data_IF_012587171722
#
_entry.id   IF_012587171722
#
_cell.length_a   1.000
_cell.length_b   1.000
_cell.length_c   1.000
_cell.angle_alpha   90.00
_cell.angle_beta   90.00
_cell.angle_gamma   90.00
#
_symmetry.space_group_name_H-M   'P 1'
#
loop_
_entity.id
_entity.type
_entity.pdbx_description
1 polymer ?
#
# COMPACT_ATOMS: atom_id res chain seq x y z
N UNK A 1 -22.97 -23.05 -9.85
CA UNK A 1 -22.93 -21.13 -9.60
C UNK A 1 -23.49 -20.49 -8.55
N UNK A 2 -21.99 -20.46 -8.11
CA UNK A 2 -22.27 -19.39 -6.74
C UNK A 2 -22.97 -18.18 -7.01
N UNK A 3 -23.64 -18.03 -5.87
CA UNK A 3 -24.12 -16.68 -6.19
C UNK A 3 -23.28 -15.65 -6.03
N UNK A 4 -23.82 -14.54 -6.90
CA UNK A 4 -22.63 -13.34 -7.21
C UNK A 4 -22.41 -12.53 -5.35
N UNK A 5 -23.47 -12.85 -4.71
CA UNK A 5 -23.44 -12.58 -3.08
C UNK A 5 -22.59 -13.27 -2.28
N UNK A 6 -22.19 -14.85 -2.71
CA UNK A 6 -21.39 -15.25 -2.22
C UNK A 6 -19.85 -15.58 -2.58
N UNK A 7 -19.83 -15.14 -4.06
CA UNK A 7 -18.45 -14.25 -4.63
C UNK A 7 -17.58 -13.13 -3.66
N UNK A 8 -18.88 -12.25 -3.20
CA UNK A 8 -18.04 -10.90 -2.84
C UNK A 8 -18.10 -11.52 -0.95
N UNK A 9 -18.97 -12.27 -0.84
CA UNK A 9 -18.37 -12.62 0.51
C UNK A 9 -17.33 -13.12 0.99
N UNK A 10 -16.85 -14.14 -0.18
CA UNK A 10 -15.42 -15.01 -0.23
C UNK A 10 -14.25 -13.97 -0.48
N UNK A 11 -14.41 -12.71 -1.37
CA UNK A 11 -13.51 -11.40 -1.37
C UNK A 11 -13.70 -10.99 -0.11
N UNK A 12 -14.63 -10.41 0.29
CA UNK A 12 -14.56 -9.95 1.49
C UNK A 12 -13.66 -10.30 2.82
N UNK A 13 -14.15 -12.07 3.01
CA UNK A 13 -13.41 -12.64 3.86
C UNK A 13 -11.88 -12.90 3.98
N UNK A 14 -11.38 -12.26 2.77
CA UNK A 14 -9.81 -12.70 2.65
C UNK A 14 -9.19 -11.39 3.10
N UNK A 15 -7.97 -10.84 3.84
CA UNK A 15 -7.54 -9.34 3.99
C UNK A 15 -7.48 -8.92 2.94
N UNK A 16 -6.76 -9.49 2.00
CA UNK A 16 -6.45 -8.53 0.78
C UNK A 16 -7.59 -8.20 -0.38
N UNK A 17 -8.90 -9.11 -0.47
CA UNK A 17 -9.65 -8.92 -1.39
C UNK A 17 -10.68 -7.28 -0.59
N UNK A 18 -10.48 -7.28 0.42
CA UNK A 18 -10.92 -6.33 1.71
C UNK A 18 -10.00 -5.01 1.27
N UNK A 19 -8.83 -5.26 1.64
CA UNK A 19 -7.88 -4.11 1.16
C UNK A 19 -7.98 -3.76 -0.35
N UNK A 20 -8.74 -4.55 -1.20
CA UNK A 20 -8.49 -4.01 -2.68
C UNK A 20 -9.86 -3.60 -2.89
N UNK A 21 -11.14 -3.92 -2.34
CA UNK A 21 -12.15 -3.07 -2.07
C UNK A 21 -12.39 -1.89 -1.18
N UNK A 22 -11.23 -1.73 0.15
CA UNK A 22 -11.20 0.32 0.34
C UNK A 22 -10.25 0.66 0.07
N UNK A 23 -9.26 0.09 -1.61
CA UNK A 23 -8.76 1.17 -2.21
C UNK A 23 -9.85 1.52 -3.23
N UNK A 24 -10.80 0.39 -3.85
CA UNK A 24 -11.38 0.91 -5.13
C UNK A 24 -12.39 2.41 -4.10
N UNK A 25 -12.94 2.17 -3.41
CA UNK A 25 -13.58 2.99 -2.93
C UNK A 25 -13.16 4.45 -2.46
N UNK A 26 -11.86 4.06 -1.77
CA UNK A 26 -11.45 5.82 -1.65
C UNK A 26 -11.12 6.38 -2.56
N UNK A 27 -10.67 5.74 -4.09
CA UNK A 27 -10.59 6.21 -5.19
C UNK A 27 -11.72 6.72 -5.69
N UNK A 28 -12.56 6.16 -5.72
CA UNK A 28 -13.89 6.56 -6.37
C UNK A 28 -14.75 7.46 -4.92
N UNK A 29 -14.50 7.46 -4.06
CA UNK A 29 -15.12 8.73 -3.34
C UNK A 29 -14.06 10.24 -3.51
N UNK A 30 -12.71 9.86 -3.63
CA UNK A 30 -12.01 11.13 -4.07
C UNK A 30 -12.38 11.56 -5.51
N UNK A 31 -12.35 10.57 -6.19
CA UNK A 31 -12.95 10.68 -7.41
C UNK A 31 -14.14 11.53 -8.13
N UNK A 32 -15.31 11.19 -6.91
CA UNK A 32 -16.45 11.57 -6.99
C UNK A 32 -16.49 13.01 -6.44
N UNK A 33 -15.70 13.15 -5.17
CA UNK A 33 -15.74 14.31 -4.28
C UNK A 33 -15.21 15.47 -5.20
N UNK A 34 -14.07 15.30 -6.10
CA UNK A 34 -13.38 16.27 -7.06
C UNK A 34 -14.04 16.70 -8.11
N UNK A 35 -15.24 15.53 -8.90
CA UNK A 35 -15.90 15.72 -9.78
C UNK A 35 -17.12 16.95 -9.65
N UNK A 36 -17.65 16.16 -8.32
CA UNK A 36 -18.81 17.00 -7.75
C UNK A 36 -18.66 18.38 -6.71
N UNK A 37 -17.18 18.45 -6.51
CA UNK A 37 -16.55 19.49 -5.79
C UNK A 37 -17.43 19.59 -4.05
N UNK A 38 -17.23 18.34 -4.39
CA UNK A 38 -17.74 17.45 -2.26
C UNK A 38 -17.05 17.43 -1.29
N UNK A 39 -16.51 18.19 -0.16
CA UNK A 39 -15.25 18.25 0.54
C UNK A 39 -15.68 17.04 1.39
N UNK A 40 -17.30 16.30 1.54
CA UNK A 40 -17.12 15.24 2.65
C UNK A 40 -16.93 14.21 1.71
N UNK A 41 -16.78 13.62 0.56
CA UNK A 41 -16.53 12.36 -0.41
C UNK A 41 -14.96 12.29 -0.22
N UNK A 42 -14.09 13.62 -0.53
CA UNK A 42 -13.17 14.01 -0.87
C UNK A 42 -12.39 13.03 0.89
N UNK A 43 -12.94 13.39 1.79
CA UNK A 43 -12.81 12.96 3.36
C UNK A 43 -13.16 12.13 3.58
N UNK A 44 -14.39 11.47 2.68
CA UNK A 44 -14.42 10.02 2.65
C UNK A 44 -13.21 9.21 2.64
N UNK A 45 -12.77 9.56 1.43
CA UNK A 45 -11.94 8.60 0.67
C UNK A 45 -10.58 9.09 1.18
N UNK A 46 -10.00 10.24 2.16
CA UNK A 46 -8.94 10.64 2.93
C UNK A 46 -8.61 9.50 4.13
N UNK A 47 -10.06 9.29 4.74
CA UNK A 47 -10.67 8.25 5.93
C UNK A 47 -10.16 6.58 6.01
N UNK A 48 -10.61 6.76 4.73
CA UNK A 48 -10.14 5.50 3.92
C UNK A 48 -8.63 4.65 3.85
N UNK A 49 -8.22 5.86 2.70
CA UNK A 49 -6.94 5.82 3.05
C UNK A 49 -5.87 5.96 4.22
N UNK A 50 -6.17 6.77 5.62
CA UNK A 50 -5.74 6.58 6.24
C UNK A 50 -6.12 4.65 7.05
N UNK A 51 -7.28 4.50 6.94
CA UNK A 51 -7.57 2.78 7.50
C UNK A 51 -6.66 2.47 6.96
N UNK A 52 -5.96 2.08 5.78
CA UNK A 52 -4.82 1.34 5.20
C UNK A 52 -3.30 1.64 5.38
N UNK A 53 -3.67 2.73 5.74
CA UNK A 53 -2.28 3.30 6.36
C UNK A 53 -2.05 2.51 7.86
N UNK A 54 -2.98 2.40 8.37
CA UNK A 54 -3.19 1.60 9.48
C UNK A 54 -2.97 0.69 9.76
N UNK A 55 -3.26 -0.64 8.95
CA UNK A 55 -3.22 -1.97 8.59
C UNK A 55 -1.55 -2.38 7.92
N UNK A 56 -1.34 -1.32 7.17
CA UNK A 56 0.03 -1.33 6.32
C UNK A 56 1.30 -1.24 8.05
N UNK A 57 0.86 -0.77 8.42
CA UNK A 57 1.78 -0.35 9.85
C UNK A 57 2.24 -2.03 10.78
N UNK A 58 1.52 -2.79 10.15
CA UNK A 58 1.40 -4.01 10.77
C UNK A 58 2.05 -5.39 9.56
N UNK A 59 2.43 -4.54 8.10
CA UNK A 59 2.96 -5.71 7.61
C UNK A 59 4.15 -5.75 7.10
N UNK A 60 5.29 -5.03 8.10
CA UNK A 60 6.59 -5.76 8.07
C UNK A 60 6.79 -7.01 8.37
N UNK A 61 6.55 -7.60 9.28
CA UNK A 61 6.02 -9.25 9.62
C UNK A 61 6.07 -9.92 8.38
N UNK A 62 4.79 -9.93 8.00
CA UNK A 62 4.39 -10.22 6.68
C UNK A 62 5.11 -10.12 5.62
N UNK A 63 5.76 -9.25 5.13
CA UNK A 63 6.73 -8.84 4.22
C UNK A 63 7.60 -10.33 4.33
N UNK A 64 8.69 -9.75 5.31
CA UNK A 64 9.86 -10.52 5.68
C UNK A 64 9.34 -11.83 5.60
N UNK A 65 8.44 -12.42 6.03
CA UNK A 65 8.03 -13.60 5.41
C UNK A 65 8.17 -13.75 4.06
N UNK A 66 7.43 -12.83 3.32
CA UNK A 66 7.30 -12.88 1.88
C UNK A 66 8.49 -12.49 1.30
N UNK A 67 9.49 -11.72 1.61
CA UNK A 67 10.91 -12.17 0.67
C UNK A 67 11.62 -13.30 1.00
N UNK A 68 11.43 -13.83 2.66
CA UNK A 68 12.28 -14.99 2.51
C UNK A 68 11.60 -16.27 1.42
N UNK A 69 10.27 -16.10 1.36
CA UNK A 69 9.60 -17.28 0.98
C UNK A 69 10.01 -17.30 -0.65
N UNK A 70 9.97 -15.80 -1.38
CA UNK A 70 10.34 -15.44 -2.30
C UNK A 70 11.80 -15.73 -2.85
N UNK A 71 12.70 -15.20 -2.16
CA UNK A 71 14.23 -15.69 -2.58
C UNK A 71 14.58 -14.85 -3.53
N UNK A 72 15.31 -15.45 -4.27
CA UNK A 72 16.11 -14.84 -5.65
C UNK A 72 14.71 -15.50 -6.53
N UNK A 73 13.43 -15.14 -7.06
CA UNK A 73 12.90 -16.08 -7.77
C UNK A 73 13.02 -16.77 -8.86
N UNK A 74 13.07 -17.92 -8.02
CA UNK A 74 13.69 -19.04 -9.00
C UNK A 74 12.37 -19.85 -9.64
N UNK A 75 11.53 -19.36 -8.95
CA UNK A 75 9.92 -20.01 -9.27
C UNK A 75 9.55 -19.09 -10.93
N UNK A 76 10.12 -17.99 -10.73
CA UNK A 76 10.00 -16.85 -12.25
C UNK A 76 10.42 -17.47 -13.38
N UNK A 77 9.40 -17.40 -14.20
CA UNK A 77 8.91 -17.68 -15.94
C UNK A 77 10.36 -17.30 -16.67
N UNK A 78 10.96 -16.02 -15.83
CA UNK A 78 12.10 -15.41 -16.62
C UNK A 78 13.37 -14.60 -15.38
N UNK A 79 14.59 -14.74 -15.46
CA UNK A 79 16.05 -13.85 -15.17
C UNK A 79 15.03 -12.40 -14.95
N UNK A 80 14.43 -11.52 -15.56
CA UNK A 80 14.09 -10.44 -15.80
C UNK A 80 12.92 -9.78 -14.68
N UNK A 81 12.46 -11.12 -14.71
CA UNK A 81 10.90 -11.13 -13.77
C UNK A 81 11.20 -11.26 -12.27
N UNK A 82 11.99 -12.62 -12.27
CA UNK A 82 12.91 -12.94 -10.90
C UNK A 82 14.04 -11.54 -10.35
N UNK A 83 14.49 -10.93 -11.64
CA UNK A 83 15.10 -9.45 -10.98
C UNK A 83 14.06 -8.38 -10.19
N UNK A 84 12.97 -8.45 -10.99
CA UNK A 84 12.23 -7.44 -10.94
C UNK A 84 11.10 -7.36 -9.36
N UNK A 85 10.99 -8.94 -9.24
CA UNK A 85 10.63 -9.35 -7.50
C UNK A 85 11.40 -8.99 -6.81
N UNK A 86 12.42 -9.42 -6.97
CA UNK A 86 13.55 -9.34 -6.06
C UNK A 86 13.92 -7.55 -5.57
N UNK A 87 13.58 -6.51 -6.38
CA UNK A 87 13.71 -5.26 -6.34
C UNK A 87 12.30 -5.12 -6.04
N UNK A 88 11.15 -4.95 -6.34
CA UNK A 88 9.75 -5.28 -5.59
C UNK A 88 9.83 -5.28 -3.80
N UNK A 89 10.70 -6.22 -3.80
CA UNK A 89 10.54 -7.13 -2.41
C UNK A 89 11.49 -6.03 -1.75
N UNK A 90 12.74 -5.48 -2.62
CA UNK A 90 13.36 -4.68 -1.62
C UNK A 90 12.96 -3.22 -1.23
N UNK A 91 12.25 -2.96 -2.46
CA UNK A 91 11.61 -1.57 -2.22
C UNK A 91 10.49 -1.50 -1.36
N UNK A 92 9.60 -2.60 -1.24
CA UNK A 92 8.55 -2.28 -0.16
C UNK A 92 9.00 -2.57 1.31
N UNK A 93 10.46 -3.78 1.15
CA UNK A 93 10.99 -3.50 2.75
C UNK A 93 11.34 -2.08 3.28
N UNK A 94 11.77 -1.64 1.99
CA UNK A 94 12.42 -0.09 2.50
C UNK A 94 11.50 0.99 2.76
N UNK A 95 10.22 0.68 2.15
CA UNK A 95 9.06 1.14 2.43
C UNK A 95 8.07 1.27 3.57
N UNK A 96 8.06 0.29 3.95
CA UNK A 96 7.41 0.04 5.40
C UNK A 96 7.83 0.64 6.32
N UNK A 97 9.36 0.76 7.30
CA UNK A 97 9.40 1.07 8.27
C UNK A 97 9.82 3.10 7.81
N UNK A 98 9.71 3.49 6.71
CA UNK A 98 9.64 4.64 5.97
C UNK A 98 8.41 5.41 6.71
N UNK A 99 7.84 4.71 6.32
CA UNK A 99 6.24 5.36 5.66
C UNK A 99 5.55 4.88 7.74
N UNK A 100 6.09 4.23 8.39
CA UNK A 100 6.14 3.99 9.66
C UNK A 100 6.28 5.23 10.34
N UNK A 101 7.35 5.60 10.23
CA UNK A 101 8.59 6.47 10.62
C UNK A 101 7.62 8.25 10.00
N UNK A 102 6.74 8.53 9.34
CA UNK A 102 5.94 9.65 9.05
C UNK A 102 5.21 9.41 9.56
N UNK A 103 4.03 8.01 9.45
CA UNK A 103 3.08 8.16 10.61
C UNK A 103 3.05 8.19 11.78
N UNK A 104 4.41 8.18 12.39
CA UNK A 104 4.77 8.17 14.19
C UNK A 104 5.04 9.89 14.07
N UNK A 105 5.73 10.39 13.35
CA UNK A 105 5.99 11.67 12.90
C UNK A 105 4.41 12.47 13.27
N UNK A 106 3.26 12.16 12.40
CA UNK A 106 1.81 13.04 12.01
C UNK A 106 1.45 12.54 13.55
N UNK A 107 1.40 11.33 13.95
CA UNK A 107 0.90 11.35 15.63
C UNK A 107 1.17 12.37 16.27
N UNK A 108 2.54 12.63 16.66
CA UNK A 108 3.07 13.62 17.20
C UNK A 108 4.32 12.54 18.67
N UNK A 109 4.31 11.68 18.18
CA UNK A 109 4.82 10.42 18.68
C UNK A 109 6.37 10.96 18.60
N UNK A 110 6.79 10.71 17.19
CA UNK A 110 8.58 11.45 16.55
C UNK A 110 7.77 12.59 16.57
N UNK A 111 9.28 13.68 16.88
CA UNK A 111 8.97 15.15 16.39
C UNK A 111 10.50 14.93 16.42
N UNK A 112 10.43 14.86 14.84
CA UNK A 112 11.62 15.33 13.58
C UNK A 112 11.25 16.70 13.57
N UNK A 113 12.47 17.23 13.19
CA UNK A 113 12.42 18.38 12.36
C UNK A 113 11.60 18.64 11.26
N UNK A 114 11.05 19.84 10.56
CA UNK A 114 10.17 19.95 9.59
C UNK A 114 11.21 19.67 8.05
N UNK A 115 12.23 19.84 8.05
CA UNK A 115 13.76 19.60 6.91
C UNK A 115 13.62 17.90 6.72
N UNK A 116 13.42 17.26 7.53
CA UNK A 116 13.57 15.55 8.10
C UNK A 116 12.47 15.04 7.55
N UNK A 117 11.41 15.45 8.10
CA UNK A 117 10.16 14.85 8.06
C UNK A 117 9.62 15.07 6.63
N UNK A 118 10.09 16.03 5.71
CA UNK A 118 9.56 16.22 4.30
C UNK A 118 10.92 15.37 3.44
N UNK A 119 11.36 14.95 3.61
CA UNK A 119 12.87 13.76 3.75
C UNK A 119 12.12 12.51 3.45
N UNK A 120 11.63 12.62 4.56
CA UNK A 120 11.20 11.09 4.88
C UNK A 120 9.50 10.91 3.87
N UNK A 121 8.56 11.62 4.00
CA UNK A 121 7.56 11.75 3.37
C UNK A 121 7.86 11.72 1.46
N UNK A 122 8.98 12.72 1.04
CA UNK A 122 9.13 12.34 -0.07
C UNK A 122 10.00 11.30 -0.58
N UNK A 123 10.89 10.46 0.29
CA UNK A 123 11.11 9.19 -0.11
C UNK A 123 9.84 8.32 0.02
N UNK A 124 9.29 8.51 0.98
CA UNK A 124 7.94 7.03 1.54
C UNK A 124 7.20 7.54 -0.40
N UNK A 125 6.59 8.00 -0.67
CA UNK A 125 6.41 8.76 -1.96
C UNK A 125 6.86 8.17 -3.45
N UNK A 126 8.27 8.36 -3.31
CA UNK A 126 8.82 7.96 -4.35
C UNK A 126 9.38 6.13 -4.13
N UNK A 127 9.18 5.43 -3.15
CA UNK A 127 9.47 4.04 -2.85
C UNK A 127 7.94 3.43 -3.17
N UNK A 128 7.00 3.96 -3.01
CA UNK A 128 5.43 3.79 -2.95
C UNK A 128 5.00 3.95 -4.41
N UNK A 129 5.66 4.77 -5.34
CA UNK A 129 5.91 5.15 -6.57
C UNK A 129 6.60 3.69 -7.22
N UNK A 130 7.98 3.53 -7.06
CA UNK A 130 8.53 2.74 -7.45
C UNK A 130 7.96 1.27 -7.25
N UNK A 131 7.52 0.70 -6.28
CA UNK A 131 6.72 -0.24 -6.04
C UNK A 131 6.01 -0.94 -6.69
N UNK A 132 4.94 0.39 -6.96
CA UNK A 132 4.32 0.48 -8.29
C UNK A 132 3.90 -0.10 -9.53
N UNK A 133 5.56 1.11 -9.92
CA UNK A 133 5.39 0.83 -11.56
C UNK A 133 6.57 -0.53 -11.33
N UNK A 134 7.34 -1.41 -10.87
CA UNK A 134 7.81 -2.37 -10.70
C UNK A 134 6.67 -3.46 -10.56
N UNK A 135 5.52 -3.68 -10.15
CA UNK A 135 4.35 -3.94 -9.88
C UNK A 135 3.33 -4.17 -11.46
N UNK A 136 3.56 -2.76 -12.25
CA UNK A 136 3.05 -2.88 -13.64
C UNK A 136 3.72 -3.79 -14.52
N UNK A 137 5.13 -3.82 -14.59
CA UNK A 137 5.90 -4.22 -15.11
C UNK A 137 5.94 -5.81 -15.13
N UNK A 138 5.88 -6.39 -13.54
CA UNK A 138 5.88 -7.75 -13.78
C UNK A 138 4.88 -8.32 -14.04
#
# INVERSE_FOLDING_TARGET
MTSVLEDICELLDSYNGRDKVVRLACYVFKLYGCIKDEKPWQTAGSRLSGARLMLRLFDDIPMIRHTYNYGLGRHESTRVAAALGVLANMVDQAFLPVEKICWLNDVGVLKLSPQTAYVFETISTGLWAASLYISLIQ
#
